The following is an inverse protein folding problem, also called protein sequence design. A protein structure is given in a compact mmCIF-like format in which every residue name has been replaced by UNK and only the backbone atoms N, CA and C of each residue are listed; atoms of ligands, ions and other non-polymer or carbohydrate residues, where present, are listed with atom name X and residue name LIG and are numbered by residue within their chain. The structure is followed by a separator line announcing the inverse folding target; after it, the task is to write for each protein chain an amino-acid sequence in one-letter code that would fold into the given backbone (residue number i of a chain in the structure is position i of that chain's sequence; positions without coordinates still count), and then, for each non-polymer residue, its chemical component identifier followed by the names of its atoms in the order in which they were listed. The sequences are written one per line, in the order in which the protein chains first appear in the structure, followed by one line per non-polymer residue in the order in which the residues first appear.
data_IF_139628707436
#
_entry.id   IF_139628707436
#
_cell.length_a   1.000
_cell.length_b   1.000
_cell.length_c   1.000
_cell.angle_alpha   90.00
_cell.angle_beta   90.00
_cell.angle_gamma   90.00
#
_symmetry.space_group_name_H-M   'P 1'
#
loop_
_entity.id
_entity.type
_entity.pdbx_description
1 polymer ?
#
# COMPACT_ATOMS: atom_id res chain seq x y z
N UNK A 1 -12.59 -36.20 7.67
CA UNK A 1 -11.67 -34.97 7.03
C UNK A 1 -12.49 -33.54 7.36
N UNK A 2 -12.02 -32.73 8.23
CA UNK A 2 -12.73 -31.69 8.39
C UNK A 2 -12.63 -30.55 7.17
N UNK A 3 -13.38 -30.61 6.66
CA UNK A 3 -13.07 -29.19 5.52
C UNK A 3 -13.14 -28.41 5.83
N UNK A 4 -11.82 -27.86 5.41
CA UNK A 4 -11.08 -26.30 6.48
C UNK A 4 -11.93 -25.58 5.09
N UNK A 5 -12.90 -24.69 5.86
CA UNK A 5 -13.57 -23.33 5.02
C UNK A 5 -12.60 -22.66 4.77
N UNK A 6 -13.05 -22.42 3.66
CA UNK A 6 -11.85 -20.97 2.73
C UNK A 6 -11.36 -19.87 3.75
N UNK A 7 -10.34 -19.55 4.14
CA UNK A 7 -9.99 -18.08 4.52
C UNK A 7 -10.33 -16.97 3.62
N UNK A 8 -11.24 -16.35 4.41
CA UNK A 8 -11.76 -15.16 3.17
C UNK A 8 -11.04 -13.95 4.07
N UNK A 9 -10.63 -13.43 2.92
CA UNK A 9 -9.58 -11.71 3.18
C UNK A 9 -10.30 -10.82 2.84
N UNK A 10 -9.95 -9.54 3.17
CA UNK A 10 -10.83 -8.46 2.74
C UNK A 10 -9.79 -7.23 2.13
N UNK A 11 -9.60 -6.77 0.83
CA UNK A 11 -8.76 -5.74 0.56
C UNK A 11 -9.43 -4.70 0.21
N UNK A 12 -8.89 -3.68 0.92
CA UNK A 12 -9.26 -2.28 0.22
C UNK A 12 -8.25 -1.10 -0.31
N UNK A 13 -8.26 -1.06 -1.55
CA UNK A 13 -6.88 -0.64 -1.76
C UNK A 13 -7.43 0.56 -3.22
N UNK A 14 -6.57 1.75 -2.76
CA UNK A 14 -6.40 2.89 -3.43
C UNK A 14 -5.68 2.47 -4.98
N UNK A 15 -6.19 2.48 -6.16
CA UNK A 15 -5.18 2.00 -7.09
C UNK A 15 -4.84 3.85 -7.65
N UNK A 16 -3.52 3.59 -8.19
CA UNK A 16 -2.89 4.90 -8.69
C UNK A 16 -3.56 4.60 -10.03
N UNK A 17 -3.64 6.29 -11.24
CA UNK A 17 -4.26 6.35 -11.78
C UNK A 17 -3.07 5.41 -12.82
N UNK A 18 -3.60 5.13 -14.12
CA UNK A 18 -2.43 4.71 -15.38
C UNK A 18 -1.26 5.33 -15.84
N UNK A 19 -1.53 6.77 -15.93
CA UNK A 19 -0.56 7.45 -16.49
C UNK A 19 0.72 7.88 -15.36
N UNK A 20 0.00 7.74 -14.28
CA UNK A 20 0.75 8.00 -12.84
C UNK A 20 1.95 6.96 -12.73
N UNK A 21 0.71 5.37 -13.40
CA UNK A 21 1.94 4.26 -13.19
C UNK A 21 2.64 4.79 -14.13
N UNK A 22 2.11 4.76 -15.29
CA UNK A 22 3.54 4.94 -16.22
C UNK A 22 5.11 5.78 -15.91
N UNK A 23 4.43 6.98 -15.35
CA UNK A 23 5.31 8.03 -15.30
C UNK A 23 6.38 7.90 -13.96
N UNK A 24 5.80 6.68 -12.44
CA UNK A 24 6.58 6.32 -11.78
C UNK A 24 7.75 5.17 -12.92
N UNK A 25 7.12 4.15 -13.39
CA UNK A 25 7.66 3.37 -14.00
C UNK A 25 8.79 3.70 -15.25
N UNK A 26 8.46 4.66 -15.73
CA UNK A 26 9.67 5.76 -16.58
C UNK A 26 10.71 6.07 -15.40
N UNK A 27 10.55 7.23 -14.49
CA UNK A 27 11.72 7.35 -13.70
C UNK A 27 12.24 6.54 -12.71
N UNK A 28 11.46 5.26 -12.57
CA UNK A 28 12.53 4.21 -12.43
C UNK A 28 13.31 3.66 -13.24
N UNK A 29 12.99 3.85 -14.13
CA UNK A 29 13.57 2.87 -15.16
C UNK A 29 14.94 3.94 -15.67
N UNK A 30 14.72 5.40 -15.60
CA UNK A 30 15.98 6.35 -15.55
C UNK A 30 16.93 6.61 -15.10
N UNK A 31 16.25 5.90 -13.58
CA UNK A 31 17.11 5.37 -12.61
C UNK A 31 18.18 4.42 -12.64
N UNK A 32 17.95 3.56 -13.77
CA UNK A 32 18.46 2.26 -13.65
C UNK A 32 18.09 0.93 -13.01
N UNK A 33 16.39 0.94 -12.51
CA UNK A 33 16.21 0.10 -11.90
C UNK A 33 15.44 -0.96 -13.27
N UNK A 34 15.68 -2.02 -13.44
CA UNK A 34 15.19 -2.78 -14.13
C UNK A 34 14.00 -3.15 -14.18
N UNK A 35 12.92 -2.98 -15.38
CA UNK A 35 11.38 -2.77 -15.64
C UNK A 35 10.96 -4.40 -15.11
N UNK A 36 11.58 -5.24 -15.34
CA UNK A 36 11.28 -6.69 -14.77
C UNK A 36 11.14 -6.63 -13.20
N UNK A 37 11.49 -5.66 -12.65
CA UNK A 37 11.01 -5.77 -10.88
C UNK A 37 10.55 -5.00 -10.67
N UNK A 38 9.70 -4.55 -11.74
CA UNK A 38 8.68 -3.15 -11.11
C UNK A 38 7.41 -3.86 -10.98
N UNK A 39 6.88 -3.04 -9.87
CA UNK A 39 5.59 -3.66 -9.55
C UNK A 39 4.13 -2.92 -10.27
N UNK A 40 3.58 -3.81 -11.02
CA UNK A 40 2.42 -3.58 -11.40
C UNK A 40 1.56 -3.63 -10.60
N UNK A 41 0.01 -2.79 -11.12
CA UNK A 41 -0.83 -2.37 -10.24
C UNK A 41 -0.82 -1.61 -9.34
N UNK A 42 0.08 -0.48 -9.11
CA UNK A 42 0.46 0.53 -7.62
C UNK A 42 -0.95 0.64 -7.18
N UNK A 43 -0.77 0.47 -5.90
CA UNK A 43 -1.69 0.51 -5.11
C UNK A 43 -1.29 1.18 -3.49
N UNK A 44 -1.83 1.89 -2.86
CA UNK A 44 -1.75 1.81 -0.78
C UNK A 44 -3.12 0.77 -0.79
N UNK A 45 -2.67 -0.07 0.19
CA UNK A 45 -3.69 -1.09 0.81
C UNK A 45 -4.00 -0.18 1.82
N UNK A 46 -5.61 0.52 1.84
CA UNK A 46 -6.05 1.31 3.11
C UNK A 46 -6.64 0.61 4.21
N UNK A 47 -6.90 -0.95 3.92
CA UNK A 47 -7.72 -1.79 4.92
C UNK A 47 -7.34 -3.12 4.12
N UNK A 48 -7.10 -3.76 5.03
CA UNK A 48 -7.16 -5.34 5.07
C UNK A 48 -8.14 -6.28 6.66
N UNK A 49 -8.67 -7.38 5.89
CA UNK A 49 -9.10 -7.86 7.51
C UNK A 49 -9.03 -9.30 6.86
N UNK A 50 -8.78 -10.24 7.88
CA UNK A 50 -8.75 -11.83 7.31
C UNK A 50 -10.29 -12.67 8.00
N UNK A 51 -11.15 -11.82 7.63
CA UNK A 51 -13.18 -12.23 7.92
C UNK A 51 -13.56 -11.84 7.35
N UNK A 52 -14.75 -11.77 6.42
CA UNK A 52 -15.63 -11.03 5.73
C UNK A 52 -16.16 -9.86 6.75
N UNK A 53 -16.57 -8.59 5.82
CA UNK A 53 -16.33 -7.61 6.39
C UNK A 53 -18.30 -7.32 5.90
N UNK A 54 -19.37 -7.70 6.66
CA UNK A 54 -20.20 -7.54 6.03
C UNK A 54 -20.85 -6.27 5.73
N UNK A 55 -21.54 -5.49 4.82
CA UNK A 55 -22.16 -4.38 4.56
C UNK A 55 -20.79 -2.90 3.71
N UNK A 56 -19.51 -3.71 3.92
CA UNK A 56 -18.57 -2.86 2.91
C UNK A 56 -18.81 -3.78 1.40
N UNK A 57 -19.48 -2.27 0.93
CA UNK A 57 -19.45 -1.93 -1.16
C UNK A 57 -18.12 -3.17 -1.47
N UNK A 58 -18.60 -3.53 -2.39
CA UNK A 58 -17.38 -4.72 -2.82
C UNK A 58 -17.45 -4.19 -4.59
N UNK A 59 -16.23 -4.49 -5.05
CA UNK A 59 -15.72 -3.81 -6.53
C UNK A 59 -15.09 -2.20 -6.49
N UNK A 60 -15.19 -1.82 -7.82
CA UNK A 60 -14.06 -0.45 -8.10
C UNK A 60 -15.37 0.59 -7.48
N UNK A 61 -14.65 1.48 -6.70
CA UNK A 61 -15.51 2.65 -7.02
C UNK A 61 -14.78 3.77 -7.33
N UNK A 62 -15.21 4.98 -7.78
CA UNK A 62 -14.54 6.08 -7.86
C UNK A 62 -13.60 6.53 -7.06
N UNK A 63 -12.73 7.18 -7.20
CA UNK A 63 -11.47 7.73 -6.37
C UNK A 63 -11.01 9.16 -6.56
N UNK A 64 -10.81 10.10 -5.47
CA UNK A 64 -10.03 11.20 -6.13
C UNK A 64 -8.83 11.49 -5.29
N UNK A 65 -8.21 10.58 -4.47
CA UNK A 65 -7.07 10.69 -3.66
C UNK A 65 -5.83 11.41 -4.51
N UNK A 66 -5.61 12.19 -3.85
CA UNK A 66 -3.97 12.83 -4.77
C UNK A 66 -3.27 12.95 -3.27
N UNK A 67 -1.87 12.19 -4.10
CA UNK A 67 -0.61 12.28 -3.01
C UNK A 67 0.23 13.47 -3.31
N UNK A 68 0.48 14.32 -2.57
CA UNK A 68 1.88 14.64 -2.66
C UNK A 68 3.01 14.48 -2.82
N UNK A 69 4.10 14.24 -3.97
CA UNK A 69 5.38 13.42 -3.61
C UNK A 69 5.92 14.13 -2.67
N UNK A 70 5.86 15.14 -2.52
CA UNK A 70 7.18 15.76 -1.39
C UNK A 70 6.47 14.99 0.49
N UNK A 71 5.32 14.47 0.12
CA UNK A 71 4.77 13.74 1.02
C UNK A 71 5.00 12.98 1.23
N UNK A 72 6.07 11.88 0.40
CA UNK A 72 6.86 10.47 0.27
C UNK A 72 8.35 10.56 1.00
N UNK A 73 8.33 9.08 0.98
CA UNK A 73 10.20 8.93 1.72
C UNK A 73 9.85 7.34 1.13
N UNK A 74 11.17 7.02 0.45
CA UNK A 74 11.76 5.99 -0.42
C UNK A 74 11.91 5.02 1.16
N UNK A 75 11.66 3.81 1.38
CA UNK A 75 11.78 3.28 2.53
C UNK A 75 12.24 1.51 2.12
N UNK A 76 12.95 0.66 2.05
CA UNK A 76 12.65 -0.50 2.13
C UNK A 76 11.86 -1.24 3.36
N UNK A 77 11.53 -1.81 2.01
CA UNK A 77 9.99 -2.84 2.65
C UNK A 77 10.27 -4.06 3.69
N UNK A 78 10.28 -3.75 4.81
CA UNK A 78 10.80 -4.67 6.46
C UNK A 78 10.37 -3.65 7.27
N UNK A 79 9.92 -4.36 8.58
CA UNK A 79 10.05 -4.41 9.64
C UNK A 79 10.72 -2.79 10.00
N UNK A 80 10.53 -1.95 10.46
CA UNK A 80 11.67 -1.13 11.11
C UNK A 80 12.27 -0.48 9.56
N UNK A 81 11.97 -0.37 8.11
CA UNK A 81 12.96 -0.28 7.15
C UNK A 81 12.21 1.06 6.93
N UNK A 82 11.60 1.98 7.87
CA UNK A 82 11.24 3.13 7.41
C UNK A 82 12.42 3.86 7.95
N UNK A 83 13.64 3.59 8.83
CA UNK A 83 14.26 4.34 9.43
C UNK A 83 15.78 3.56 8.52
N UNK A 84 17.07 4.09 8.42
CA UNK A 84 18.20 3.47 7.69
C UNK A 84 18.69 2.50 8.69
N UNK A 85 18.83 1.28 8.47
CA UNK A 85 18.85 -0.16 8.89
C UNK A 85 20.41 -0.85 7.93
N UNK A 86 21.33 -0.53 8.30
CA UNK A 86 22.80 -0.67 8.18
C UNK A 86 22.76 -2.44 7.68
N UNK A 87 22.26 -3.30 8.17
CA UNK A 87 21.65 -4.68 8.07
C UNK A 87 20.72 -5.11 6.51
N UNK A 88 19.72 -4.11 6.54
CA UNK A 88 18.76 -3.92 5.52
C UNK A 88 19.31 -3.77 3.95
N UNK A 89 19.74 -4.74 3.26
CA UNK A 89 20.22 -4.74 1.67
C UNK A 89 18.62 -3.84 0.91
N UNK A 90 19.08 -3.17 0.27
CA UNK A 90 17.54 -2.64 -0.64
C UNK A 90 17.64 -3.41 -1.96
N UNK A 91 18.94 -3.68 -2.14
CA UNK A 91 18.79 -4.80 -3.44
C UNK A 91 18.31 -6.37 -3.77
N UNK A 92 18.08 -6.56 -2.16
CA UNK A 92 17.12 -7.90 -1.86
C UNK A 92 15.85 -7.73 -1.28
N UNK A 93 15.37 -6.35 -1.77
CA UNK A 93 13.87 -6.36 -0.46
C UNK A 93 13.18 -5.29 -1.39
N UNK A 94 11.90 -5.79 -1.26
CA UNK A 94 10.90 -4.58 -2.00
C UNK A 94 10.79 -3.15 -1.38
N UNK A 95 11.41 -2.65 -2.61
CA UNK A 95 11.20 -0.77 -2.17
C UNK A 95 10.08 -0.01 -2.60
N UNK A 96 9.37 0.33 -1.77
CA UNK A 96 8.52 1.46 -1.58
C UNK A 96 8.30 2.83 -1.27
N UNK A 97 7.86 3.45 -1.50
CA UNK A 97 7.42 4.92 -0.88
C UNK A 97 6.61 4.52 0.00
N UNK A 98 6.39 5.59 1.36
CA UNK A 98 5.68 5.44 2.43
C UNK A 98 5.19 6.80 2.45
N UNK A 99 4.09 7.47 3.01
CA UNK A 99 3.03 8.51 2.43
C UNK A 99 3.36 9.27 4.34
N UNK A 100 4.03 10.39 4.35
CA UNK A 100 4.79 10.81 5.64
C UNK A 100 2.99 10.74 6.55
N UNK A 101 3.27 10.82 8.04
CA UNK A 101 2.20 11.33 8.61
C UNK A 101 1.79 12.78 8.63
N UNK A 102 0.99 13.16 9.41
CA UNK A 102 0.53 14.32 9.50
C UNK A 102 0.36 15.47 8.62
N UNK A 103 0.54 14.91 6.99
CA UNK A 103 0.43 15.69 6.00
C UNK A 103 -0.42 15.77 5.26
N UNK A 104 -1.63 16.53 4.56
CA UNK A 104 -3.02 16.60 3.90
C UNK A 104 -2.56 15.44 3.28
N UNK A 105 -1.94 14.72 2.16
CA UNK A 105 -1.30 13.71 1.85
C UNK A 105 -2.18 12.58 2.39
N UNK A 106 -1.89 12.35 4.17
CA UNK A 106 -2.49 11.25 5.03
C UNK A 106 -2.97 11.61 5.20
N UNK A 107 -3.90 12.56 5.12
CA UNK A 107 -5.54 12.89 5.32
C UNK A 107 -6.55 12.09 4.36
N UNK A 108 -6.30 12.75 3.20
CA UNK A 108 -6.67 11.88 2.05
C UNK A 108 -6.81 10.08 1.96
N UNK A 109 -5.61 9.89 2.61
CA UNK A 109 -5.98 8.59 2.61
C UNK A 109 -6.74 7.93 3.78
N UNK A 110 -6.68 8.75 4.86
CA UNK A 110 -7.26 8.16 5.87
C UNK A 110 -8.99 8.48 5.59
N UNK A 111 -9.21 9.23 4.69
CA UNK A 111 -10.67 9.32 4.12
C UNK A 111 -11.25 7.57 3.68
N UNK A 112 -10.72 7.04 3.26
CA UNK A 112 -10.93 5.98 2.66
C UNK A 112 -10.49 4.41 3.47
N UNK A 113 -9.79 5.37 4.57
CA UNK A 113 -9.19 3.53 5.64
C UNK A 113 -10.88 4.55 6.22
N UNK A 114 -11.08 5.50 6.87
CA UNK A 114 -12.54 5.87 8.13
C UNK A 114 -14.03 5.29 7.09
N UNK A 115 -14.05 4.63 5.98
CA UNK A 115 -14.85 4.23 5.37
C UNK A 115 -14.92 2.89 5.75
N UNK A 116 -14.02 1.81 5.56
CA UNK A 116 -13.63 0.84 6.04
C UNK A 116 -13.73 0.56 7.57
N UNK A 117 -13.41 1.59 8.35
CA UNK A 117 -13.69 0.97 9.59
C UNK A 117 -15.14 1.20 10.18
N UNK A 118 -15.94 2.03 9.73
CA UNK A 118 -17.55 1.96 10.00
C UNK A 118 -18.13 0.53 9.58
N UNK A 119 -17.62 0.06 8.70
CA UNK A 119 -17.76 -1.63 8.66
C UNK A 119 -16.95 -2.29 9.79
N UNK A 120 -16.53 -2.04 10.22
CA UNK A 120 -15.95 -3.18 11.70
C UNK A 120 -16.95 -3.38 12.92
N UNK A 121 -17.06 -4.95 12.56
CA UNK A 121 -18.30 -5.45 13.70
C UNK A 121 -17.80 -6.00 14.72
N UNK A 122 -18.32 -6.59 15.78
CA UNK A 122 -17.46 -7.40 16.98
C UNK A 122 -17.62 -8.56 16.34
N UNK A 123 -18.26 -9.28 15.56
CA UNK A 123 -18.37 -10.77 14.81
C UNK A 123 -17.29 -10.84 14.10
N UNK A 124 -16.48 -9.95 13.49
CA UNK A 124 -15.54 -9.68 12.81
C UNK A 124 -14.52 -9.51 13.45
N UNK A 125 -14.32 -8.78 14.03
CA UNK A 125 -13.15 -8.55 15.68
C UNK A 125 -12.61 -9.46 16.08
N UNK A 126 -13.72 -10.36 16.51
CA UNK A 126 -13.64 -11.14 17.59
C UNK A 126 -12.85 -10.25 19.15
N UNK A 127 -11.88 -11.25 19.45
CA UNK A 127 -11.40 -10.23 20.95
C UNK A 127 -10.16 -9.76 20.63
N UNK A 128 -10.21 -8.91 19.22
CA UNK A 128 -9.31 -8.09 18.49
C UNK A 128 -9.86 -6.54 18.85
N UNK A 129 -8.63 -5.53 19.22
CA UNK A 129 -9.36 -4.12 19.50
C UNK A 129 -9.75 -3.57 17.92
N UNK A 130 -10.52 -2.87 18.11
CA UNK A 130 -11.34 -2.33 16.40
C UNK A 130 -9.71 -1.59 16.09
N UNK A 131 -9.54 -1.62 14.69
CA UNK A 131 -8.67 -0.78 14.23
C UNK A 131 -8.65 0.65 14.33
N UNK A 132 -7.88 1.93 13.87
CA UNK A 132 -7.96 2.83 14.35
C UNK A 132 -7.79 3.62 12.78
N UNK A 133 -7.28 5.18 12.89
CA UNK A 133 -6.31 5.70 12.11
C UNK A 133 -5.24 5.18 11.93
N UNK A 134 -4.50 4.78 13.35
CA UNK A 134 -3.31 4.43 13.25
C UNK A 134 -2.34 2.90 13.35
N UNK A 135 -3.66 2.16 14.16
CA UNK A 135 -3.68 1.03 14.42
C UNK A 135 -4.45 -0.06 13.44
N UNK A 136 -3.93 -1.08 12.92
CA UNK A 136 -4.74 -1.98 12.66
C UNK A 136 -4.95 -3.54 13.67
N UNK A 137 -6.60 -3.80 13.66
CA UNK A 137 -6.70 -5.11 13.91
C UNK A 137 -6.29 -6.51 13.47
N UNK A 138 -6.08 -6.32 12.44
CA UNK A 138 -6.00 -7.40 11.53
C UNK A 138 -4.53 -7.03 10.75
N UNK A 139 -2.99 -7.69 10.80
CA UNK A 139 -1.71 -7.62 9.67
C UNK A 139 -1.07 -7.02 10.81
N UNK A 140 -0.53 -5.72 10.18
CA UNK A 140 0.93 -5.19 10.69
C UNK A 140 0.24 -4.60 11.95
N UNK A 141 0.91 -3.88 13.05
CA UNK A 141 0.36 -3.71 13.90
C UNK A 141 0.04 -2.09 14.12
N UNK A 142 0.54 -1.08 12.56
CA UNK A 142 0.55 0.09 12.51
C UNK A 142 0.27 -0.19 11.30
N UNK A 143 -0.79 1.00 11.15
CA UNK A 143 -1.11 1.65 9.90
C UNK A 143 0.13 2.74 9.39
N UNK A 144 0.70 1.93 7.79
CA UNK A 144 1.34 2.94 7.45
C UNK A 144 0.92 2.76 5.94
N UNK A 145 0.20 3.69 5.31
CA UNK A 145 0.22 3.51 3.86
C UNK A 145 1.85 3.57 2.97
N UNK A 146 1.81 3.02 2.43
CA UNK A 146 2.76 2.91 1.65
C UNK A 146 2.38 2.64 0.05
N UNK A 147 3.17 2.63 -1.25
CA UNK A 147 3.37 1.95 -2.83
C UNK A 147 4.50 1.04 -2.61
N UNK A 148 4.67 -0.58 -2.75
CA UNK A 148 5.35 -1.26 -3.30
C UNK A 148 5.59 -0.56 -4.77
N UNK A 149 7.12 -0.50 -5.06
CA UNK A 149 7.37 0.26 -6.30
C UNK A 149 8.37 -0.77 -7.21
N UNK A 150 9.36 -1.27 -6.51
CA UNK A 150 10.56 -2.33 -6.85
C UNK A 150 10.09 -3.72 -5.80
N UNK A 151 10.15 -5.00 -6.73
CA UNK A 151 10.18 -6.11 -6.23
C UNK A 151 11.94 -6.27 -5.47
N UNK A 152 12.35 -7.07 -5.27
CA UNK A 152 13.51 -8.02 -4.72
C UNK A 152 13.73 -8.27 -5.60
N UNK A 153 15.48 -8.30 -5.81
CA UNK A 153 16.31 -8.80 -6.62
C UNK A 153 16.53 -7.11 -7.72
N UNK A 154 16.29 -5.70 -7.21
CA UNK A 154 16.20 -4.61 -8.25
C UNK A 154 18.16 -4.46 -8.50
N UNK A 155 19.14 -4.74 -7.36
CA UNK A 155 19.97 -4.07 -7.57
C UNK A 155 20.30 -2.70 -7.01
N UNK A 156 18.83 -1.91 -6.19
CA UNK A 156 19.63 -1.07 -5.94
C UNK A 156 20.00 -0.60 -4.83
N UNK A 157 21.28 0.13 -4.92
CA UNK A 157 22.31 0.33 -4.10
C UNK A 157 21.69 0.97 -2.45
N UNK A 158 22.32 0.86 -1.30
CA UNK A 158 21.70 0.78 0.15
C UNK A 158 21.63 2.27 0.23
N UNK A 159 22.33 3.26 -0.75
CA UNK A 159 21.72 4.57 -0.51
C UNK A 159 20.03 5.23 -1.39
N UNK A 160 18.77 5.31 -0.41
CA UNK A 160 17.58 5.57 -1.52
C UNK A 160 17.31 7.09 -1.31
N UNK A 161 18.34 8.36 -1.00
CA UNK A 161 18.52 9.48 -0.97
C UNK A 161 18.02 10.24 -2.54
N UNK A 162 19.16 9.46 -3.34
CA UNK A 162 18.65 9.55 -4.84
C UNK A 162 17.70 9.55 -5.61
N UNK A 163 17.29 8.09 -5.78
CA UNK A 163 15.98 7.85 -6.00
C UNK A 163 14.97 8.37 -5.58
N UNK A 164 14.79 8.83 -4.09
CA UNK A 164 13.97 9.86 -3.58
C UNK A 164 13.50 11.35 -3.83
N UNK A 165 15.41 11.67 -4.01
CA UNK A 165 14.89 13.11 -4.46
C UNK A 165 14.87 13.23 -6.44
N UNK A 166 15.30 12.74 -6.81
CA UNK A 166 15.14 12.22 -8.67
C UNK A 166 13.32 12.40 -8.66
N UNK A 167 12.55 11.10 -7.84
CA UNK A 167 11.20 11.27 -7.62
C UNK A 167 10.30 12.15 -7.58
N UNK A 168 11.12 13.06 -6.35
CA UNK A 168 10.35 14.29 -6.49
C UNK A 168 10.80 15.72 -7.16
N UNK A 169 11.46 15.27 -8.25
CA UNK A 169 12.28 16.68 -8.73
C UNK A 169 11.33 15.78 -10.38
N UNK A 170 11.14 14.91 -10.54
CA UNK A 170 10.19 14.48 -11.71
C UNK A 170 8.84 14.46 -11.65
N UNK A 171 8.55 14.54 -10.09
CA UNK A 171 6.70 14.17 -10.04
C UNK A 171 6.83 15.30 -9.05
N UNK A 172 5.24 16.11 -9.28
CA UNK A 172 4.46 16.56 -7.87
C UNK A 172 3.72 15.89 -7.24
N UNK A 173 2.44 15.03 -8.07
CA UNK A 173 1.35 14.35 -7.54
C UNK A 173 1.29 12.85 -7.56
N UNK A 174 1.08 12.28 -7.24
CA UNK A 174 0.15 10.54 -7.33
C UNK A 174 -1.51 10.53 -7.70
N UNK A 175 -1.95 10.63 -8.06
CA UNK A 175 -3.75 10.09 -8.13
C UNK A 175 -3.68 9.53 -8.42
N UNK A 176 -4.87 9.03 -7.55
CA UNK A 176 -5.47 7.60 -7.29
C UNK A 176 -6.98 7.88 -7.81
N UNK A 177 -7.18 7.18 -9.22
CA UNK A 177 -8.51 7.41 -9.39
C UNK A 177 -9.89 5.62 -9.08
N UNK A 178 -9.01 5.26 -8.68
CA UNK A 178 -9.82 4.07 -8.44
C UNK A 178 -10.16 3.52 -6.53
N UNK A 179 -10.86 3.10 -6.09
CA UNK A 179 -10.99 2.62 -5.14
C UNK A 179 -11.58 1.10 -5.08
N UNK A 180 -10.50 0.33 -4.78
CA UNK A 180 -11.07 -1.48 -5.05
C UNK A 180 -11.40 -1.76 -3.89
N UNK A 181 -12.64 -2.67 -3.45
CA UNK A 181 -12.55 -3.51 -2.70
C UNK A 181 -13.02 -4.83 -2.33
N UNK A 182 -12.42 -5.67 -2.69
CA UNK A 182 -12.45 -7.20 -2.74
C UNK A 182 -12.60 -8.12 -2.09
N UNK A 183 -12.86 -8.95 -2.02
CA UNK A 183 -12.83 -10.40 -1.23
C UNK A 183 -11.86 -11.30 -2.09
N UNK A 184 -11.01 -12.03 -1.33
CA UNK A 184 -9.88 -13.53 -1.99
C UNK A 184 -10.34 -14.30 -0.57
N UNK A 185 -10.54 -15.39 -1.48
CA UNK A 185 -9.62 -16.81 -0.60
C UNK A 185 -8.56 -17.02 -0.70
N UNK A 186 -8.09 -17.84 0.39
CA UNK A 186 -6.99 -18.04 0.79
C UNK A 186 -6.21 -19.03 -0.96
N UNK A 187 -7.08 -19.64 -1.44
CA UNK A 187 -6.08 -19.74 -3.17
C UNK A 187 -5.77 -18.81 -3.93
N UNK A 188 -6.34 -17.38 -3.79
CA UNK A 188 -6.26 -16.50 -4.65
C UNK A 188 -7.09 -15.82 -5.06
N UNK A 189 -7.96 -16.30 -5.61
CA UNK A 189 -9.33 -16.20 -6.40
C UNK A 189 -10.17 -15.23 -6.05
N UNK A 190 -10.68 -14.84 -6.85
CA UNK A 190 -11.00 -12.96 -6.56
C UNK A 190 -13.01 -13.60 -6.68
N UNK A 191 -13.63 -13.85 -5.96
CA UNK A 191 -15.04 -13.55 -6.05
C UNK A 191 -15.79 -12.16 -6.29
#
# INVERSE_FOLDING_TARGET
MKSSKPTIFVWAQLLLCKEDQEQVHSVLTDLGVPARVLVRNLHITVYHARRPMPGAALGIHEADAVIEVADTRFMVMAPGGENPRPELDPALKKIGVRVVKNTPSWTAVQQYRSMMLAHETPAMLGSRKPSTAMRNAFGARHFQPHISLVRAGSGIGRDLKPYGKAFRERMSTLRFDRFLVEVKNSRGDTQ
#
